data_IF_108279773381
#
_entry.id   IF_108279773381
#
_cell.length_a   1.000
_cell.length_b   1.000
_cell.length_c   1.000
_cell.angle_alpha   90.00
_cell.angle_beta   90.00
_cell.angle_gamma   90.00
#
_symmetry.space_group_name_H-M   'P 1'
#
loop_
_entity.id
_entity.type
_entity.pdbx_description
1 polymer ?
#
# COMPACT_ATOMS: atom_id res chain seq x y z
N UNK A 1 48.67 -17.92 -0.78
CA UNK A 1 48.51 -16.86 -0.77
C UNK A 1 48.12 -16.16 -2.13
N UNK A 2 46.51 -16.03 -1.56
CA UNK A 2 46.20 -15.32 -2.97
C UNK A 2 45.78 -13.85 -2.61
N UNK A 3 45.94 -13.33 -3.17
CA UNK A 3 45.91 -11.44 -3.07
C UNK A 3 44.18 -11.32 -3.68
N UNK A 4 43.30 -10.77 -2.86
CA UNK A 4 41.95 -10.54 -2.52
C UNK A 4 42.22 -9.15 -3.16
N UNK A 5 42.45 -8.13 -4.28
CA UNK A 5 41.64 -7.32 -4.91
C UNK A 5 40.77 -7.02 -4.23
N UNK A 6 40.93 -5.52 -3.06
CA UNK A 6 39.40 -5.02 -2.80
C UNK A 6 39.14 -4.28 -3.83
N UNK A 7 37.70 -4.20 -4.48
CA UNK A 7 37.20 -3.31 -5.24
C UNK A 7 36.58 -2.09 -4.42
N UNK A 8 37.11 -0.78 -5.26
CA UNK A 8 36.76 0.35 -4.75
C UNK A 8 35.83 0.34 -4.31
N UNK A 9 34.35 1.11 -3.31
CA UNK A 9 33.23 1.81 -3.34
C UNK A 9 33.30 2.18 -4.03
N UNK A 10 31.97 2.27 -5.26
CA UNK A 10 31.67 3.61 -6.04
C UNK A 10 30.70 4.29 -5.37
N UNK A 11 31.42 5.56 -4.92
CA UNK A 11 30.70 6.25 -4.33
C UNK A 11 29.34 6.56 -5.10
N UNK A 12 28.45 6.08 -4.81
CA UNK A 12 26.95 6.09 -5.64
C UNK A 12 26.38 7.41 -5.54
N UNK A 13 25.94 8.07 -6.80
CA UNK A 13 25.66 9.31 -6.90
C UNK A 13 23.86 9.09 -6.10
N UNK A 14 23.87 10.04 -5.56
CA UNK A 14 22.29 10.00 -4.62
C UNK A 14 21.40 10.40 -5.34
N UNK A 15 20.28 10.56 -5.70
CA UNK A 15 19.84 10.77 -6.75
C UNK A 15 19.23 12.14 -6.31
N UNK A 16 19.78 12.81 -7.45
CA UNK A 16 19.55 14.38 -7.12
C UNK A 16 18.30 14.75 -7.71
N UNK A 17 17.82 15.54 -6.39
CA UNK A 17 16.13 15.74 -7.10
C UNK A 17 16.47 16.46 -8.13
N UNK A 18 15.56 15.97 -9.36
CA UNK A 18 15.08 16.67 -10.42
C UNK A 18 14.63 17.31 -10.54
N UNK A 19 14.80 19.05 -11.59
CA UNK A 19 14.46 20.33 -10.97
C UNK A 19 12.45 20.05 -11.67
N UNK A 20 11.59 21.09 -11.27
CA UNK A 20 11.04 21.19 -11.57
C UNK A 20 10.41 20.79 -12.83
N UNK A 21 11.35 21.66 -13.78
CA UNK A 21 11.22 21.43 -15.26
C UNK A 21 11.15 20.21 -15.62
N UNK A 22 12.27 19.39 -15.44
CA UNK A 22 12.79 17.61 -15.25
C UNK A 22 11.23 16.62 -15.42
N UNK A 23 10.82 17.38 -13.94
CA UNK A 23 9.47 16.39 -13.69
C UNK A 23 8.34 16.72 -14.83
N UNK A 24 8.01 18.10 -14.99
CA UNK A 24 7.39 18.07 -16.24
C UNK A 24 6.80 17.73 -17.41
N UNK A 25 8.55 17.25 -17.59
CA UNK A 25 8.89 16.67 -18.79
C UNK A 25 8.98 15.45 -18.80
N UNK A 26 9.16 14.89 -17.78
CA UNK A 26 8.87 13.21 -17.65
C UNK A 26 7.30 12.75 -17.48
N UNK A 27 6.18 13.61 -16.98
CA UNK A 27 5.18 13.37 -16.84
C UNK A 27 4.41 14.01 -18.47
N UNK A 28 5.12 14.85 -19.26
CA UNK A 28 4.50 14.57 -20.64
C UNK A 28 5.02 13.74 -21.56
N UNK A 29 5.97 13.08 -21.00
CA UNK A 29 6.64 11.88 -22.00
C UNK A 29 7.17 10.81 -21.41
N UNK A 30 6.52 9.82 -20.89
CA UNK A 30 7.24 8.78 -20.05
C UNK A 30 7.62 8.01 -20.59
N UNK A 31 8.85 7.71 -19.94
CA UNK A 31 10.51 7.45 -20.93
C UNK A 31 10.42 5.86 -20.80
N UNK A 32 9.16 5.43 -20.03
CA UNK A 32 9.01 3.87 -20.30
C UNK A 32 7.58 3.27 -20.83
N UNK A 33 7.77 3.07 -22.28
CA UNK A 33 6.68 1.70 -22.55
C UNK A 33 6.74 0.46 -21.95
N UNK A 34 6.16 -0.35 -21.51
CA UNK A 34 6.19 -1.61 -20.45
C UNK A 34 6.23 -2.40 -21.80
N UNK A 35 7.47 -3.67 -21.87
CA UNK A 35 7.47 -4.33 -22.27
C UNK A 35 6.63 -5.84 -22.69
N UNK A 36 5.92 -5.43 -21.57
CA UNK A 36 4.77 -6.66 -21.66
C UNK A 36 3.51 -6.45 -22.62
N UNK A 37 3.47 -7.32 -23.69
CA UNK A 37 2.46 -8.02 -24.58
C UNK A 37 1.11 -8.17 -24.13
N UNK A 38 1.07 -8.71 -23.30
CA UNK A 38 -0.11 -9.40 -22.60
C UNK A 38 -1.38 -8.60 -21.89
N UNK A 39 -1.99 -8.58 -23.09
CA UNK A 39 -3.26 -8.43 -22.08
C UNK A 39 -4.11 -9.11 -20.92
N UNK A 40 -4.13 -8.77 -19.61
CA UNK A 40 -4.53 -9.67 -18.82
C UNK A 40 -6.36 -9.29 -18.77
N UNK A 41 -6.72 -10.27 -17.81
CA UNK A 41 -8.20 -10.11 -18.00
C UNK A 41 -8.71 -9.83 -16.46
N UNK A 42 -8.09 -9.60 -15.74
CA UNK A 42 -8.00 -9.13 -14.55
C UNK A 42 -8.00 -7.25 -13.93
N UNK A 43 -9.20 -6.77 -13.64
CA UNK A 43 -8.79 -5.64 -13.20
C UNK A 43 -8.13 -5.01 -12.03
N UNK A 44 -7.27 -3.98 -12.06
CA UNK A 44 -6.84 -3.38 -10.87
C UNK A 44 -8.63 -3.54 -9.43
N UNK A 45 -7.70 -3.72 -8.36
CA UNK A 45 -8.09 -3.86 -7.06
C UNK A 45 -7.88 -2.95 -6.55
N UNK A 46 -9.06 -2.42 -5.84
CA UNK A 46 -8.87 -1.41 -4.63
C UNK A 46 -8.97 -1.86 -3.03
N UNK A 47 -8.07 -2.15 -2.28
CA UNK A 47 -7.88 -2.60 -1.14
C UNK A 47 -7.94 -1.91 -0.18
N UNK A 48 -8.22 -2.46 0.83
CA UNK A 48 -8.08 -1.66 2.70
C UNK A 48 -7.49 -2.43 2.71
N UNK A 49 -6.53 -2.03 3.87
CA UNK A 49 -5.34 -2.10 5.11
C UNK A 49 -5.89 -1.83 6.36
N UNK A 50 -5.66 -3.65 6.89
CA UNK A 50 -5.87 -3.46 8.65
C UNK A 50 -5.28 -2.20 9.24
N UNK A 51 -4.04 -1.59 8.44
CA UNK A 51 -3.32 -0.67 9.20
C UNK A 51 -4.11 0.50 9.31
N UNK A 52 -4.54 1.05 8.38
CA UNK A 52 -6.12 2.19 7.87
C UNK A 52 -6.93 2.68 9.20
N UNK A 53 -7.13 1.03 9.68
CA UNK A 53 -8.28 1.24 10.23
C UNK A 53 -7.79 0.85 12.03
N UNK A 54 -6.51 0.39 11.85
CA UNK A 54 -6.12 0.56 14.02
C UNK A 54 -6.51 1.57 14.49
N UNK A 55 -6.87 1.31 15.74
CA UNK A 55 -6.82 0.32 16.78
C UNK A 55 -8.41 -0.92 16.28
N UNK A 56 -8.98 -0.49 15.18
CA UNK A 56 -9.99 -1.31 14.96
C UNK A 56 -9.26 -3.25 14.89
N UNK A 57 -10.47 -3.71 15.12
CA UNK A 57 -10.46 -5.20 14.36
C UNK A 57 -10.32 -4.93 13.46
N UNK A 58 -9.95 -6.62 13.03
CA UNK A 58 -10.11 -7.05 11.43
C UNK A 58 -11.33 -7.55 10.84
N UNK A 59 -12.52 -7.76 11.77
CA UNK A 59 -13.54 -7.97 11.19
C UNK A 59 -13.99 -6.28 11.19
N UNK A 60 -14.01 -5.17 11.93
CA UNK A 60 -14.02 -4.10 11.93
C UNK A 60 -13.71 -3.71 10.08
N UNK A 61 -12.25 -4.17 10.32
CA UNK A 61 -12.05 -3.79 8.81
C UNK A 61 -12.75 -4.19 7.80
N UNK A 62 -13.22 -5.67 7.92
CA UNK A 62 -13.85 -6.21 6.54
C UNK A 62 -15.30 -5.29 6.67
N UNK A 63 -16.14 -5.04 7.77
CA UNK A 63 -17.32 -4.50 7.45
C UNK A 63 -17.24 -2.88 6.62
N UNK A 64 -15.79 -2.20 7.35
CA UNK A 64 -15.70 -0.74 6.94
C UNK A 64 -15.53 -1.16 5.50
N UNK A 65 -14.59 -1.91 4.66
CA UNK A 65 -14.00 -1.91 3.49
C UNK A 65 -15.23 -2.03 2.50
N UNK A 66 -16.29 -3.67 2.87
CA UNK A 66 -17.79 -3.77 2.65
C UNK A 66 -18.84 -2.50 2.43
N UNK A 67 -18.59 -1.57 3.35
CA UNK A 67 -19.87 -0.40 3.48
C UNK A 67 -19.10 0.43 2.60
N UNK A 68 -17.89 0.70 2.79
CA UNK A 68 -16.94 1.56 1.59
C UNK A 68 -16.79 1.32 0.27
N UNK A 69 -17.30 0.22 -0.42
CA UNK A 69 -17.20 -0.37 -1.60
C UNK A 69 -15.91 -0.88 -1.61
N UNK A 70 -15.10 -1.28 -0.98
CA UNK A 70 -13.79 -1.35 -1.27
C UNK A 70 -13.62 -2.92 -1.86
N UNK A 71 -12.71 -3.32 -3.07
CA UNK A 71 -12.97 -4.68 -3.51
C UNK A 71 -12.19 -5.89 -2.76
N UNK A 72 -11.77 -5.51 -1.79
CA UNK A 72 -10.91 -6.90 -0.83
C UNK A 72 -10.17 -6.08 0.41
N UNK A 73 -9.83 -6.80 1.05
CA UNK A 73 -8.57 -6.43 2.37
C UNK A 73 -7.52 -6.80 2.25
N UNK A 74 -6.56 -5.78 2.85
CA UNK A 74 -5.37 -6.61 3.15
C UNK A 74 -5.31 -6.39 4.99
N UNK A 75 -4.52 -7.69 5.29
CA UNK A 75 -4.80 -8.09 7.10
C UNK A 75 -3.08 -7.65 6.67
N UNK A 76 -2.55 -7.55 8.11
CA UNK A 76 -1.22 -6.95 8.36
C UNK A 76 -1.40 -7.62 9.33
N UNK A 77 -0.34 -8.83 9.39
CA UNK A 77 -0.01 -9.65 10.92
C UNK A 77 0.50 -8.77 12.10
N UNK A 78 -0.11 -8.91 13.23
CA UNK A 78 0.43 -8.42 14.09
C UNK A 78 0.45 -9.46 15.54
N UNK A 79 0.15 -9.35 17.06
CA UNK A 79 0.35 -9.83 17.95
C UNK A 79 -1.45 -9.96 18.23
N UNK A 80 -2.21 -9.27 17.51
CA UNK A 80 -3.58 -9.64 17.35
C UNK A 80 -3.81 -11.19 16.56
N UNK A 81 -4.25 -11.77 18.01
CA UNK A 81 -4.13 -13.55 17.30
C UNK A 81 -5.64 -13.64 15.95
N UNK A 82 -6.30 -12.52 15.63
CA UNK A 82 -7.24 -12.64 14.51
C UNK A 82 -6.51 -12.41 13.50
N UNK A 83 -5.21 -11.73 13.20
CA UNK A 83 -4.49 -11.41 12.18
C UNK A 83 -3.89 -12.61 11.44
N UNK A 84 -3.56 -13.64 12.83
CA UNK A 84 -3.31 -14.80 12.85
C UNK A 84 -3.75 -16.34 12.46
N UNK A 85 -5.22 -16.17 11.80
CA UNK A 85 -6.24 -17.07 12.08
C UNK A 85 -6.54 -16.93 10.44
N UNK A 86 -6.48 -17.85 9.66
CA UNK A 86 -6.54 -17.76 8.02
C UNK A 86 -8.26 -17.98 8.34
N UNK A 87 -9.09 -19.35 9.23
CA UNK A 87 -9.92 -19.44 9.09
C UNK A 87 -11.07 -18.36 9.80
N UNK A 88 -10.56 -17.14 10.49
CA UNK A 88 -11.28 -16.30 11.17
C UNK A 88 -11.30 -15.08 9.60
N UNK A 89 -10.14 -14.76 9.25
CA UNK A 89 -10.05 -14.05 7.90
C UNK A 89 -11.03 -14.53 6.92
N UNK A 90 -11.17 -15.83 6.27
CA UNK A 90 -11.97 -16.88 5.51
C UNK A 90 -13.47 -16.27 6.18
N UNK A 91 -13.61 -16.42 7.18
CA UNK A 91 -15.30 -16.01 7.94
C UNK A 91 -15.51 -14.83 7.40
N UNK A 92 -14.89 -13.89 7.64
CA UNK A 92 -14.88 -12.31 7.52
C UNK A 92 -15.08 -12.33 5.68
N UNK A 93 -14.37 -12.58 5.08
CA UNK A 93 -14.43 -12.59 4.09
C UNK A 93 -15.67 -13.27 3.27
N UNK A 94 -16.05 -14.34 3.56
CA UNK A 94 -17.48 -15.04 3.48
C UNK A 94 -18.62 -14.29 4.19
N UNK A 95 -18.29 -13.61 5.21
CA UNK A 95 -19.92 -12.66 5.70
C UNK A 95 -19.96 -11.09 4.98
N UNK A 96 -19.10 -10.42 4.16
CA UNK A 96 -18.91 -9.38 3.70
C UNK A 96 -18.91 -9.72 2.00
N UNK A 97 -18.54 -10.38 1.51
CA UNK A 97 -18.23 -11.06 0.05
C UNK A 97 -16.55 -10.33 -0.30
N UNK A 98 -15.97 -10.04 0.47
CA UNK A 98 -15.10 -9.24 0.14
C UNK A 98 -13.31 -10.31 0.13
N UNK A 99 -12.70 -10.22 -0.49
CA UNK A 99 -11.63 -11.51 -0.76
C UNK A 99 -10.32 -10.96 0.25
N UNK A 100 -9.46 -11.89 0.95
CA UNK A 100 -8.48 -11.27 0.98
C UNK A 100 -7.40 -10.51 0.21
N UNK A 101 -6.78 -9.71 -0.25
CA UNK A 101 -5.88 -9.26 -1.61
C UNK A 101 -5.09 -9.77 -0.91
N UNK A 102 -4.21 -9.72 -0.17
CA UNK A 102 -3.00 -9.41 0.30
C UNK A 102 -2.88 -10.18 1.95
N UNK A 103 -1.28 -10.33 2.59
CA UNK A 103 -1.43 -10.59 3.23
C UNK A 103 0.21 -9.37 4.21
N UNK A 104 0.24 -8.32 5.00
CA UNK A 104 1.11 -7.86 5.32
C UNK A 104 1.93 -8.84 6.64
N UNK A 105 3.29 -9.21 5.92
CA UNK A 105 4.02 -9.50 6.97
C UNK A 105 4.49 -8.88 8.07
N UNK A 106 4.32 -9.34 9.68
CA UNK A 106 4.90 -8.91 10.55
C UNK A 106 6.18 -7.86 10.44
N UNK A 107 6.14 -6.78 10.96
CA UNK A 107 7.48 -5.93 10.76
C UNK A 107 8.18 -6.42 11.76
N UNK A 108 9.80 -7.12 11.59
CA UNK A 108 10.14 -7.82 12.00
C UNK A 108 11.14 -7.00 13.16
N UNK A 109 11.11 -5.26 12.84
CA UNK A 109 11.77 -4.54 14.46
C UNK A 109 10.41 -4.81 15.78
N UNK A 110 9.12 -4.25 14.79
CA UNK A 110 8.49 -3.73 16.49
C UNK A 110 7.80 -5.33 16.63
N UNK A 111 7.88 -5.81 15.99
CA UNK A 111 7.07 -7.80 16.30
C UNK A 111 8.12 -8.82 16.08
N UNK A 112 9.03 -8.89 16.79
CA UNK A 112 10.13 -10.12 16.49
C UNK A 112 9.77 -11.32 17.29
N UNK A 113 8.99 -11.31 17.74
CA UNK A 113 8.11 -12.94 18.44
C UNK A 113 6.88 -13.62 17.63
N UNK A 114 6.46 -12.40 16.93
CA UNK A 114 4.98 -12.79 16.57
C UNK A 114 5.79 -14.11 15.32
N UNK A 115 4.28 -15.03 15.75
CA UNK A 115 4.60 -16.30 15.24
C UNK A 115 5.64 -17.21 15.52
N UNK A 116 6.88 -16.51 15.29
CA UNK A 116 8.07 -17.71 15.60
C UNK A 116 9.15 -16.35 15.33
N UNK A 117 10.23 -16.60 16.32
CA UNK A 117 11.49 -16.02 16.13
C UNK A 117 12.70 -16.23 15.20
N UNK A 118 12.41 -17.00 14.73
CA UNK A 118 12.77 -17.20 13.30
C UNK A 118 12.17 -16.94 12.16
N UNK A 119 13.31 -15.68 11.45
CA UNK A 119 13.01 -15.42 10.36
C UNK A 119 12.13 -15.52 8.73
N UNK A 120 13.32 -16.46 8.28
CA UNK A 120 12.38 -17.80 7.67
C UNK A 120 11.67 -18.42 8.14
N UNK A 121 10.94 -19.30 8.83
CA UNK A 121 10.35 -19.91 9.56
C UNK A 121 8.75 -19.07 9.06
N UNK A 122 8.72 -17.40 9.96
CA UNK A 122 8.13 -16.56 9.85
C UNK A 122 6.85 -15.98 8.36
N UNK A 123 8.23 -16.29 7.82
CA UNK A 123 8.01 -15.65 6.00
C UNK A 123 7.24 -17.33 5.50
N UNK A 124 7.60 -18.25 5.76
CA UNK A 124 6.78 -19.15 5.44
C UNK A 124 5.66 -19.50 5.80
N UNK A 125 5.26 -19.39 7.43
CA UNK A 125 4.19 -19.50 8.21
C UNK A 125 3.31 -17.94 7.62
N UNK A 126 3.50 -17.34 7.34
CA UNK A 126 3.35 -15.95 6.31
C UNK A 126 2.95 -16.37 5.38
N UNK A 127 3.42 -17.24 4.23
CA UNK A 127 2.75 -17.26 3.56
C UNK A 127 1.81 -18.29 3.24
N UNK A 128 1.79 -19.44 3.99
CA UNK A 128 0.88 -20.42 4.24
C UNK A 128 0.02 -19.56 4.86
N UNK A 129 -0.58 -18.95 5.67
CA UNK A 129 -1.36 -17.93 6.17
C UNK A 129 -2.45 -17.76 5.34
N UNK A 130 -1.19 -16.72 4.16
CA UNK A 130 -1.76 -16.30 3.04
C UNK A 130 -2.71 -16.42 2.38
N UNK A 131 -1.52 -18.15 1.83
CA UNK A 131 -2.40 -19.04 0.68
C UNK A 131 -3.27 -19.71 1.03
N UNK A 132 -4.06 -19.95 2.63
CA UNK A 132 -5.35 -20.44 3.34
C UNK A 132 -6.07 -19.33 3.44
N UNK A 133 -5.88 -18.12 3.49
CA UNK A 133 -7.06 -17.01 3.51
C UNK A 133 -7.00 -16.49 1.97
N UNK A 134 -6.75 -17.48 0.76
CA UNK A 134 -7.28 -17.18 -0.44
C UNK A 134 -6.18 -15.91 -0.90
N UNK A 135 -5.53 -15.43 -0.11
CA UNK A 135 -4.64 -14.37 -0.91
C UNK A 135 -3.19 -14.97 -1.89
N UNK A 136 -2.72 -14.02 -2.33
CA UNK A 136 -1.74 -14.35 -3.94
C UNK A 136 -0.27 -13.87 -3.43
N UNK A 137 -0.48 -12.71 -2.21
CA UNK A 137 0.38 -11.78 -2.58
C UNK A 137 1.04 -11.34 -0.98
N UNK A 138 2.59 -11.74 -0.43
CA UNK A 138 2.71 -10.97 0.48
C UNK A 138 3.65 -10.09 1.04
N UNK A 139 3.06 -9.26 1.28
CA UNK A 139 3.88 -7.83 1.45
C UNK A 139 5.22 -7.55 2.69
N UNK A 140 5.89 -7.87 2.49
CA UNK A 140 7.22 -7.72 3.43
C UNK A 140 8.20 -6.51 3.08
N UNK A 141 8.78 -6.41 4.45
CA UNK A 141 9.87 -5.32 4.10
C UNK A 141 11.70 -6.28 3.89
N UNK A 142 12.01 -5.37 3.48
CA UNK A 142 13.68 -5.65 3.60
C UNK A 142 14.26 -5.97 4.99
N UNK A 143 15.15 -6.74 5.38
CA UNK A 143 15.32 -6.62 6.50
C UNK A 143 16.49 -5.69 7.43
N UNK A 144 16.73 -5.75 8.13
CA UNK A 144 17.78 -4.36 8.82
C UNK A 144 19.33 -5.58 8.76
N UNK A 145 19.79 -4.41 8.77
CA UNK A 145 21.44 -5.22 8.42
C UNK A 145 22.07 -6.13 9.76
N UNK A 146 21.69 -5.30 10.83
CA UNK A 146 21.88 -6.20 12.07
C UNK A 146 21.05 -8.05 12.37
N UNK A 147 20.41 -8.13 11.40
CA UNK A 147 19.57 -9.56 11.26
C UNK A 147 20.98 -10.73 10.59
N UNK A 148 21.45 -10.20 10.74
CA UNK A 148 22.39 -11.10 10.18
C UNK A 148 22.45 -12.00 8.95
N UNK A 149 22.81 -13.49 9.24
CA UNK A 149 22.53 -14.35 7.68
C UNK A 149 21.45 -14.05 7.46
N UNK A 150 20.10 -14.10 7.79
CA UNK A 150 18.86 -13.85 7.00
C UNK A 150 18.79 -12.22 6.16
N UNK A 151 19.77 -11.54 6.61
CA UNK A 151 19.91 -10.36 5.53
C UNK A 151 20.40 -10.33 4.98
N UNK A 152 21.65 -10.92 4.65
CA UNK A 152 22.48 -11.32 3.99
C UNK A 152 22.08 -12.36 2.76
N UNK A 153 21.07 -13.51 3.25
CA UNK A 153 20.61 -14.09 2.29
C UNK A 153 19.05 -13.81 1.85
N UNK A 154 18.61 -12.71 2.14
CA UNK A 154 17.00 -11.96 1.85
C UNK A 154 16.37 -12.53 0.64
N UNK A 155 17.77 -12.10 -0.36
CA UNK A 155 17.34 -11.92 -1.93
C UNK A 155 16.35 -12.80 -2.66
N UNK A 156 17.83 -14.48 -2.41
CA UNK A 156 17.50 -15.39 -2.53
C UNK A 156 16.80 -16.47 -1.76
N UNK A 157 16.55 -16.16 -0.44
CA UNK A 157 15.83 -16.54 0.21
C UNK A 157 14.31 -16.84 0.31
N UNK A 158 14.26 -15.25 -0.07
CA UNK A 158 12.51 -14.53 -0.61
C UNK A 158 11.76 -15.61 -1.95
N UNK A 159 13.16 -15.50 -3.08
CA UNK A 159 12.78 -16.30 -4.14
C UNK A 159 12.07 -17.64 -3.99
N UNK A 160 13.16 -18.46 -2.93
CA UNK A 160 13.58 -19.96 -2.43
C UNK A 160 11.82 -20.31 -1.73
N UNK A 161 11.24 -19.05 -1.03
CA UNK A 161 10.05 -19.36 -0.52
C UNK A 161 8.68 -19.24 -0.99
N UNK A 162 8.81 -17.82 -1.69
CA UNK A 162 7.70 -17.85 -2.96
C UNK A 162 7.95 -18.85 -3.62
N UNK A 163 8.77 -19.86 -4.75
CA UNK A 163 8.83 -20.92 -4.97
C UNK A 163 8.22 -22.20 -4.20
N UNK A 164 8.88 -22.42 -2.98
CA UNK A 164 8.20 -23.54 -1.78
C UNK A 164 6.66 -23.87 -1.79
N UNK A 165 6.22 -22.26 -1.64
CA UNK A 165 5.03 -22.03 -1.05
C UNK A 165 3.78 -21.79 -2.36
N UNK A 166 4.11 -21.10 -3.34
CA UNK A 166 3.47 -20.58 -4.86
C UNK A 166 3.05 -19.45 -4.37
N UNK A 167 3.31 -18.42 -3.69
CA UNK A 167 3.02 -17.04 -3.03
C UNK A 167 3.88 -16.58 -3.36
N UNK A 168 3.15 -15.14 -4.25
CA UNK A 168 4.12 -13.92 -4.34
C UNK A 168 4.34 -13.40 -2.97
N UNK A 169 6.09 -13.11 -2.82
CA UNK A 169 6.21 -12.25 -2.12
C UNK A 169 6.95 -10.90 -2.32
N UNK A 170 6.26 -9.96 -2.34
CA UNK A 170 6.71 -8.82 -2.96
C UNK A 170 7.08 -7.89 -1.77
N UNK A 171 8.61 -7.25 -2.22
CA UNK A 171 9.55 -6.82 -1.38
C UNK A 171 8.88 -5.54 -1.33
N UNK A 172 8.52 -4.60 -0.27
CA UNK A 172 8.36 -3.34 -0.43
C UNK A 172 9.62 -1.91 -0.36
N UNK A 173 9.14 -1.36 -1.24
CA UNK A 173 10.80 -0.19 -0.99
C UNK A 173 10.36 0.47 0.31
N UNK A 174 11.55 1.00 0.98
CA UNK A 174 11.63 1.46 2.25
C UNK A 174 12.20 2.89 1.87
N UNK A 175 12.59 3.98 3.05
CA UNK A 175 13.57 4.70 2.72
C UNK A 175 14.77 4.65 3.41
N UNK A 176 15.31 5.39 3.47
CA UNK A 176 17.08 5.32 4.11
C UNK A 176 16.41 6.19 5.93
N UNK A 177 17.17 5.52 6.86
CA UNK A 177 16.77 6.73 8.05
C UNK A 177 17.88 7.65 8.13
N UNK A 178 17.26 9.22 8.85
CA UNK A 178 18.08 9.81 9.23
C UNK A 178 18.65 10.44 10.52
N UNK A 179 20.27 10.95 10.95
CA UNK A 179 20.05 11.50 11.99
C UNK A 179 20.61 13.02 11.47
N UNK A 180 20.44 13.80 11.76
CA UNK A 180 20.51 15.58 10.90
C UNK A 180 20.33 15.28 10.05
N UNK A 181 21.69 15.25 9.26
CA UNK A 181 21.61 15.18 7.95
C UNK A 181 22.39 14.65 7.35
N UNK A 182 22.25 13.37 8.40
CA UNK A 182 23.35 11.92 7.60
C UNK A 182 22.03 10.91 7.43
N UNK A 183 22.08 10.19 6.45
CA UNK A 183 21.17 8.99 5.96
C UNK A 183 22.27 8.00 6.33
N UNK A 184 21.57 7.30 6.89
CA UNK A 184 22.03 6.17 7.54
C UNK A 184 21.41 4.77 7.32
N UNK A 185 21.75 3.53 6.61
CA UNK A 185 21.51 2.85 5.40
C UNK A 185 21.37 1.49 6.69
N UNK A 186 20.23 1.08 6.99
CA UNK A 186 19.70 0.29 8.04
C UNK A 186 19.25 -0.75 7.53
N UNK A 187 18.62 -0.52 6.32
CA UNK A 187 18.21 -1.67 5.48
C UNK A 187 19.14 -2.76 5.15
N UNK A 188 19.21 -3.62 4.31
CA UNK A 188 19.68 -5.09 3.58
C UNK A 188 18.95 -5.58 2.91
N UNK A 189 19.77 -6.16 1.14
CA UNK A 189 20.62 -5.34 0.92
C UNK A 189 20.60 -3.55 0.64
N UNK A 190 19.47 -3.07 0.07
CA UNK A 190 19.13 -1.94 0.18
C UNK A 190 17.00 -1.43 0.77
N UNK A 191 17.46 -0.33 0.77
CA UNK A 191 15.77 0.23 0.91
C UNK A 191 15.10 0.63 -0.21
N UNK A 192 16.01 0.98 -1.50
CA UNK A 192 15.85 0.65 -2.34
C UNK A 192 15.93 -0.55 -3.29
N UNK A 193 14.22 -1.56 -3.81
CA UNK A 193 14.52 -2.58 -4.06
C UNK A 193 14.47 -2.46 -5.88
N UNK A 194 15.03 -1.56 -6.36
CA UNK A 194 15.50 -1.39 -7.76
C UNK A 194 16.70 -1.86 -8.06
N UNK A 195 18.05 -2.01 -7.42
CA UNK A 195 19.22 -2.39 -7.66
C UNK A 195 19.30 -4.27 -7.21
N UNK A 196 18.19 -4.62 -6.29
CA UNK A 196 18.12 -5.91 -6.76
C UNK A 196 17.31 -6.53 -7.08
N UNK A 197 17.55 -7.93 -7.40
CA UNK A 197 16.79 -9.01 -8.23
C UNK A 197 16.09 -9.71 -7.29
N UNK A 198 14.93 -9.18 -7.08
CA UNK A 198 13.42 -9.37 -6.43
C UNK A 198 12.64 -10.07 -8.05
N UNK A 199 12.04 -10.96 -7.41
CA UNK A 199 10.80 -11.55 -8.60
C UNK A 199 9.35 -10.67 -8.41
N UNK A 200 9.40 -10.16 -7.10
CA UNK A 200 8.13 -9.36 -7.37
C UNK A 200 8.41 -7.92 -6.08
N UNK A 201 7.48 -7.06 -5.90
CA UNK A 201 7.54 -5.77 -5.61
C UNK A 201 6.51 -4.86 -4.94
N UNK A 202 6.25 -4.72 -4.08
CA UNK A 202 5.05 -3.40 -3.53
C UNK A 202 5.96 -2.05 -3.61
N UNK A 203 5.26 -1.18 -3.87
CA UNK A 203 6.00 0.31 -3.97
C UNK A 203 4.60 0.88 -3.27
N UNK A 204 5.02 1.89 -1.81
CA UNK A 204 4.68 2.46 -1.44
C UNK A 204 4.66 3.64 -1.52
N UNK A 205 3.79 4.91 -1.74
CA UNK A 205 3.89 6.33 -1.80
C UNK A 205 4.63 7.02 -0.62
N UNK A 206 4.37 6.54 0.61
CA UNK A 206 4.75 7.51 1.98
C UNK A 206 6.26 7.11 2.13
N UNK A 207 6.59 6.00 1.77
CA UNK A 207 8.11 5.66 1.88
C UNK A 207 8.80 6.07 0.93
N UNK A 208 8.04 6.03 -0.54
CA UNK A 208 8.89 6.78 -1.37
C UNK A 208 8.88 8.58 -1.67
N UNK A 209 7.87 8.95 -1.00
CA UNK A 209 8.02 10.83 -0.88
C UNK A 209 8.91 10.99 0.78
N UNK A 210 9.40 10.07 1.73
CA UNK A 210 10.21 10.36 3.04
C UNK A 210 11.68 9.88 2.44
N UNK A 211 11.59 9.30 1.25
CA UNK A 211 13.12 8.67 0.85
C UNK A 211 13.18 9.78 -0.72
N UNK A 212 12.46 10.64 -0.79
CA UNK A 212 12.72 11.14 -1.82
C UNK A 212 12.73 10.71 -3.22
N UNK A 213 11.63 9.71 -3.76
CA UNK A 213 12.37 8.89 -4.94
C UNK A 213 10.56 9.49 -5.82
N UNK A 214 11.16 9.35 -6.73
CA UNK A 214 10.13 10.07 -8.23
C UNK A 214 9.73 9.12 -8.86
N UNK A 215 8.21 8.59 -7.54
CA UNK A 215 6.65 7.71 -7.57
C UNK A 215 6.81 7.29 -9.28
N UNK A 216 6.42 8.00 -10.61
CA UNK A 216 6.39 7.86 -11.81
C UNK A 216 7.25 6.83 -12.50
N UNK A 217 8.62 7.68 -12.04
CA UNK A 217 9.54 7.14 -12.65
C UNK A 217 10.38 5.58 -12.09
N UNK A 218 9.99 5.74 -10.63
CA UNK A 218 10.35 4.34 -10.04
C UNK A 218 9.42 3.31 -10.55
N UNK A 219 7.83 3.78 -10.49
CA UNK A 219 6.62 2.47 -11.11
C UNK A 219 7.10 2.14 -12.49
N UNK A 220 7.48 2.92 -13.66
CA UNK A 220 7.86 2.56 -14.70
C UNK A 220 9.00 1.81 -14.62
N UNK A 221 10.03 1.93 -14.12
CA UNK A 221 11.36 0.82 -13.69
C UNK A 221 10.81 -0.38 -13.50
N UNK A 222 9.76 -0.35 -12.45
CA UNK A 222 9.74 -1.59 -11.71
C UNK A 222 8.21 -2.61 -12.14
N UNK A 223 7.59 -2.16 -13.41
CA UNK A 223 6.32 -2.10 -13.36
C UNK A 223 6.10 -4.09 -13.78
N UNK A 224 7.21 -4.11 -15.06
CA UNK A 224 7.21 -5.99 -15.05
C UNK A 224 7.47 -7.06 -13.84
N UNK A 225 7.96 -6.03 -12.48
CA UNK A 225 8.04 -7.00 -11.54
C UNK A 225 6.81 -6.36 -9.87
N UNK A 226 6.35 -5.25 -10.35
CA UNK A 226 5.38 -4.68 -10.08
C UNK A 226 4.13 -5.20 -9.19
N UNK A 227 3.70 -5.58 -8.49
CA UNK A 227 2.41 -6.48 -7.71
C UNK A 227 1.58 -5.68 -7.12
N UNK A 228 1.99 -5.16 -6.20
CA UNK A 228 1.35 -4.70 -4.87
C UNK A 228 1.59 -3.11 -4.82
N UNK A 229 0.32 -2.30 -4.85
CA UNK A 229 1.12 -0.86 -4.19
C UNK A 229 0.01 -0.60 -2.77
N UNK A 230 0.98 0.60 -2.03
CA UNK A 230 0.04 0.79 -0.58
C UNK A 230 -0.09 2.46 -1.46
N UNK A 231 -1.51 2.26 -1.40
CA UNK A 231 -1.83 3.77 -2.13
C UNK A 231 -2.08 4.80 -0.68
N UNK A 232 -1.34 5.50 -1.04
CA UNK A 232 -1.00 6.76 0.73
C UNK A 232 -0.37 7.70 -0.60
N UNK A 233 0.01 9.09 0.62
CA UNK A 233 0.89 10.68 -0.15
C UNK A 233 1.56 11.05 1.04
N UNK A 234 2.89 11.70 0.89
CA UNK A 234 3.35 12.43 1.46
C UNK A 234 3.96 13.44 0.76
N UNK A 235 4.07 14.48 1.79
CA UNK A 235 4.83 16.09 1.36
C UNK A 235 5.92 16.16 1.34
N UNK A 236 6.57 14.84 1.38
CA UNK A 236 8.16 15.16 1.59
C UNK A 236 8.69 15.41 2.51
N UNK A 237 8.22 15.12 3.49
CA UNK A 237 8.65 15.36 4.60
C UNK A 237 10.02 14.40 5.42
N UNK A 238 10.36 14.17 6.24
CA UNK A 238 11.47 13.08 7.09
C UNK A 238 10.47 12.46 7.51
N UNK A 239 9.15 12.23 7.58
CA UNK A 239 8.59 11.45 8.33
C UNK A 239 7.64 10.22 7.20
N UNK A 240 7.26 9.08 7.69
CA UNK A 240 6.46 8.76 6.81
C UNK A 240 4.97 9.00 7.25
N UNK A 241 4.53 9.42 6.34
CA UNK A 241 3.42 10.10 6.75
C UNK A 241 2.17 9.85 6.88
N UNK A 242 1.74 8.74 5.56
CA UNK A 242 0.79 7.83 5.56
C UNK A 242 -0.26 8.78 4.95
N UNK A 243 -0.68 9.89 4.41
CA UNK A 243 -1.28 11.12 4.29
C UNK A 243 -2.67 10.09 3.12
N UNK A 244 -3.66 10.89 3.43
CA UNK A 244 -4.81 10.40 2.26
C UNK A 244 -4.37 10.92 1.16
N UNK A 245 -4.68 10.21 -0.01
CA UNK A 245 -4.45 10.43 -1.44
C UNK A 245 -4.36 11.62 -2.17
N UNK A 246 -3.44 12.89 -2.91
CA UNK A 246 -3.97 13.99 -3.08
C UNK A 246 -3.67 15.12 -1.87
N UNK A 247 -3.74 14.67 -0.58
CA UNK A 247 -3.16 15.71 0.56
C UNK A 247 -1.92 15.70 0.67
N UNK A 248 -0.95 15.28 -0.16
CA UNK A 248 0.47 15.36 0.05
C UNK A 248 1.25 16.20 -1.31
N UNK A 249 2.13 15.44 -1.63
CA UNK A 249 3.04 16.07 -2.92
C UNK A 249 3.39 15.28 -4.19
N UNK A 250 3.18 13.88 -3.80
CA UNK A 250 3.52 12.15 -4.50
C UNK A 250 2.85 13.16 -5.83
N UNK A 251 3.10 12.62 -6.82
CA UNK A 251 2.41 12.72 -8.30
C UNK A 251 1.56 11.38 -8.35
N UNK A 252 0.60 11.24 -7.22
CA UNK A 252 -0.17 9.75 -7.17
C UNK A 252 -1.00 9.38 -8.17
N UNK A 253 -2.07 10.48 -8.44
CA UNK A 253 -3.09 10.61 -9.46
C UNK A 253 -2.16 10.34 -10.97
N UNK A 254 -1.09 10.58 -11.21
CA UNK A 254 -0.20 10.57 -12.49
C UNK A 254 -0.01 9.13 -12.71
N UNK A 255 0.89 8.41 -11.40
CA UNK A 255 0.88 7.33 -11.16
C UNK A 255 0.29 6.10 -11.51
N UNK A 256 -1.06 6.49 -10.84
CA UNK A 256 -2.38 5.49 -10.79
C UNK A 256 -2.74 5.41 -12.68
N UNK A 257 -2.87 6.72 -13.17
CA UNK A 257 -3.03 6.74 -14.66
C UNK A 257 -1.99 5.98 -15.34
N UNK A 258 -1.26 5.77 -15.43
CA UNK A 258 -0.06 5.37 -15.70
C UNK A 258 -0.07 3.63 -15.66
N UNK A 259 -0.45 3.31 -14.75
CA UNK A 259 -0.52 1.80 -14.29
C UNK A 259 -2.11 1.26 -15.20
N UNK A 260 -3.05 1.81 -15.04
CA UNK A 260 -3.48 1.77 -15.55
C UNK A 260 -4.17 2.10 -17.26
N UNK A 261 -3.33 2.64 -17.45
CA UNK A 261 -3.38 3.26 -18.86
C UNK A 261 -2.63 1.97 -19.70
N UNK A 262 -1.16 1.57 -19.11
CA UNK A 262 -0.86 0.20 -19.62
C UNK A 262 -1.15 -1.29 -18.70
N UNK A 263 -2.17 -1.22 -18.67
CA UNK A 263 -2.94 -2.25 -18.28
C UNK A 263 -2.45 -3.40 -17.13
N UNK A 264 -1.76 -2.84 -16.18
CA UNK A 264 -1.16 -3.10 -14.97
C UNK A 264 -1.98 -4.23 -14.21
N UNK A 265 -1.77 -5.37 -13.64
CA UNK A 265 -2.47 -5.97 -12.92
C UNK A 265 -1.84 -5.98 -11.65
N UNK A 266 -2.85 -5.88 -10.49
CA UNK A 266 -2.05 -5.99 -9.21
C UNK A 266 -3.03 -5.21 -7.93
N UNK A 267 -2.72 -5.21 -6.67
CA UNK A 267 -3.92 -4.78 -5.78
C UNK A 267 -3.34 -3.56 -5.68
N UNK A 268 -4.24 -2.29 -5.43
CA UNK A 268 -3.60 -1.00 -5.04
C UNK A 268 -4.62 -1.06 -3.85
N UNK A 269 -4.09 -1.36 -2.30
CA UNK A 269 -4.25 -1.15 -1.25
C UNK A 269 -3.81 0.35 -0.70
N UNK A 270 -5.49 0.62 0.19
CA UNK A 270 -4.97 1.94 0.41
C UNK A 270 -4.70 1.67 1.98
N UNK A 271 -3.62 2.36 2.30
CA UNK A 271 -2.66 2.50 3.32
C UNK A 271 -2.61 3.72 4.36
N UNK A 272 -3.58 4.47 4.71
CA UNK A 272 -3.69 5.87 5.37
C UNK A 272 -3.39 5.82 6.90
N UNK A 273 -2.88 6.66 7.43
CA UNK A 273 -2.94 6.76 8.81
C UNK A 273 -3.74 7.58 9.58
N UNK A 274 -5.17 6.72 10.10
CA UNK A 274 -6.09 7.35 10.67
C UNK A 274 -6.25 7.19 12.05
N UNK A 275 -4.68 6.38 12.39
CA UNK A 275 -4.73 6.23 14.11
C UNK A 275 -5.20 6.99 15.18
N UNK A 276 -4.75 8.45 14.72
CA UNK A 276 -5.22 9.64 15.50
C UNK A 276 -6.23 10.15 15.60
N UNK A 277 -7.28 9.51 14.80
CA UNK A 277 -8.64 10.48 13.91
C UNK A 277 -9.64 9.76 15.23
N UNK A 278 -9.97 10.72 16.46
CA UNK A 278 -10.68 10.23 17.14
C UNK A 278 -12.75 9.85 16.98
N UNK A 279 -12.66 10.67 15.89
CA UNK A 279 -14.45 10.75 15.18
C UNK A 279 -14.40 9.32 14.07
N UNK A 280 -15.03 8.46 14.40
CA UNK A 280 -15.74 7.53 13.07
C UNK A 280 -15.47 7.64 11.80
N UNK A 281 -16.79 8.61 11.68
CA UNK A 281 -16.97 9.88 10.98
C UNK A 281 -15.70 10.09 10.29
N UNK A 282 -14.96 10.80 10.84
CA UNK A 282 -13.85 11.57 9.68
C UNK A 282 -13.00 10.14 9.59
N UNK A 283 -12.69 9.40 10.00
CA UNK A 283 -11.50 8.01 9.78
C UNK A 283 -12.67 7.41 8.56
N UNK A 284 -14.08 7.30 8.71
CA UNK A 284 -14.57 6.65 7.22
C UNK A 284 -14.64 7.46 6.37
N UNK A 285 -14.36 8.95 6.54
CA UNK A 285 -14.15 9.95 5.75
C UNK A 285 -12.97 9.83 4.89
N UNK A 286 -11.60 10.05 5.38
CA UNK A 286 -10.88 9.92 4.61
C UNK A 286 -10.25 8.25 4.05
N UNK A 287 -11.43 7.42 4.48
CA UNK A 287 -11.17 5.97 3.73
C UNK A 287 -12.09 6.03 2.44
N UNK A 288 -13.04 7.15 2.83
CA UNK A 288 -13.61 7.34 1.77
C UNK A 288 -13.51 7.78 0.43
N UNK A 289 -12.57 9.23 0.94
CA UNK A 289 -12.16 9.93 0.12
C UNK A 289 -10.80 9.23 -0.83
N UNK A 290 -10.13 8.35 -0.28
CA UNK A 290 -9.16 7.33 -0.48
C UNK A 290 -9.39 6.29 -1.82
N UNK A 291 -10.74 6.02 -1.82
CA UNK A 291 -10.86 4.86 -2.63
C UNK A 291 -11.65 6.02 -3.56
N UNK A 292 -12.36 6.73 -3.72
CA UNK A 292 -12.85 7.87 -4.68
C UNK A 292 -11.73 8.34 -5.50
N UNK A 293 -10.40 8.74 -4.96
CA UNK A 293 -9.54 8.93 -5.62
C UNK A 293 -8.89 8.07 -6.14
N UNK A 294 -8.79 6.80 -5.59
CA UNK A 294 -8.27 5.47 -6.41
C UNK A 294 -8.88 5.37 -7.70
N UNK A 295 -10.49 5.00 -7.40
CA UNK A 295 -11.25 4.67 -8.69
C UNK A 295 -11.24 5.88 -9.81
N UNK A 296 -11.67 7.30 -9.39
CA UNK A 296 -11.44 7.94 -10.65
C UNK A 296 -9.95 8.01 -11.61
N UNK A 297 -8.71 8.09 -10.77
CA UNK A 297 -7.59 7.82 -11.04
C UNK A 297 -7.17 6.91 -12.09
N UNK A 298 -7.20 5.53 -11.09
CA UNK A 298 -7.41 3.98 -12.42
C UNK A 298 -8.76 3.94 -13.59
N UNK A 299 -9.63 5.19 -13.49
CA UNK A 299 -10.52 5.06 -14.63
C UNK A 299 -11.64 3.95 -14.15
N UNK A 300 -12.06 3.39 -12.76
CA UNK A 300 -13.03 2.45 -12.61
C UNK A 300 -14.10 3.11 -12.06
N UNK A 301 -14.43 3.87 -12.19
CA UNK A 301 -15.96 4.50 -12.19
C UNK A 301 -17.03 4.09 -12.64
N UNK A 302 -16.83 3.88 -13.98
CA UNK A 302 -17.89 3.55 -15.39
C UNK A 302 -18.97 2.40 -14.66
N UNK A 303 -17.95 1.81 -13.87
CA UNK A 303 -18.82 0.17 -13.43
C UNK A 303 -19.34 -0.25 -12.07
N UNK A 304 -19.20 1.01 -11.35
CA UNK A 304 -20.07 0.27 -10.23
C UNK A 304 -21.02 1.08 -9.85
N UNK A 305 -22.39 0.03 -9.54
CA UNK A 305 -23.96 0.19 -9.07
C UNK A 305 -23.40 1.36 -7.53
N UNK A 306 -23.73 2.73 -8.24
CA UNK A 306 -23.53 4.02 -6.81
C UNK A 306 -24.39 3.01 -5.44
N UNK A 307 -24.15 2.50 -4.50
CA UNK A 307 -24.93 1.86 -3.40
C UNK A 307 -24.84 2.85 -2.90
N UNK A 308 -24.46 3.91 -3.07
CA UNK A 308 -24.66 5.18 -1.43
C UNK A 308 -24.91 6.45 -2.59
N UNK A 309 -25.58 6.96 -2.96
CA UNK A 309 -26.35 8.30 -3.47
C UNK A 309 -26.53 8.78 -2.04
N UNK A 310 -26.07 9.72 -1.30
CA UNK A 310 -26.31 10.36 -0.28
C UNK A 310 -27.57 11.31 -0.72
N UNK A 311 -28.44 10.43 -0.88
CA UNK A 311 -30.17 11.44 -1.11
C UNK A 311 -29.76 12.75 -0.05
N UNK A 312 -29.19 13.86 0.01
CA UNK A 312 -29.13 15.24 1.02
C UNK A 312 -30.80 16.06 0.08
N UNK A 313 -32.03 15.35 0.38
CA UNK A 313 -33.21 15.85 0.30
C UNK A 313 -33.14 17.28 1.41
N UNK A 314 -32.81 18.04 1.14
CA UNK A 314 -33.37 19.45 1.47
C UNK A 314 -34.51 19.47 1.62
N UNK A 315 -35.28 19.17 2.85
CA UNK A 315 -36.57 19.11 3.49
C UNK A 315 -36.30 20.85 3.77
N UNK A 316 -37.02 21.43 2.57
CA UNK A 316 -37.71 23.31 2.73
C UNK A 316 -38.83 22.82 3.65
N UNK A 317 -38.61 23.10 5.18
CA UNK A 317 -39.33 23.58 5.99
C UNK A 317 -41.08 24.73 5.85
N UNK A 318 -41.84 24.45 5.16
CA UNK A 318 -42.56 25.47 4.80
C UNK A 318 -43.45 25.71 6.06
N UNK A 319 -42.61 26.90 6.61
CA UNK A 319 -43.45 27.72 7.96
C UNK A 319 -45.11 27.99 7.13
N UNK A 320 -46.33 27.38 8.08
CA UNK A 320 -47.76 28.00 7.88
C UNK A 320 -47.17 29.09 8.54
N UNK A 321 -48.48 29.72 7.14
CA UNK A 321 -49.34 31.13 7.50
C UNK A 321 -49.77 31.10 8.62
N UNK A 322 -49.31 32.56 9.67
CA UNK A 322 -50.55 33.13 10.32
C UNK A 322 -51.55 33.66 10.01
N UNK A 323 -52.95 33.02 10.49
CA UNK A 323 -53.99 33.35 10.09
C UNK A 323 -54.17 34.61 11.16
N UNK A 324 -54.65 35.87 11.01
CA UNK A 324 -55.18 36.67 11.55
C UNK A 324 -56.99 36.51 11.68
N UNK A 325 -57.12 36.24 12.38
CA UNK A 325 -58.60 36.32 12.95
C UNK A 325 -58.40 37.45 14.24
N UNK A 326 -59.33 38.68 13.54
CA UNK A 326 -59.84 39.84 14.56
C UNK A 326 -60.91 39.19 15.78
N UNK A 327 -60.19 40.61 16.58
CA UNK A 327 -61.24 40.34 17.92
C UNK A 327 -62.77 40.93 17.48
N UNK A 328 -63.91 40.73 17.78
CA UNK A 328 -64.93 41.46 18.18
C UNK A 328 -65.45 41.03 19.43
N UNK A 329 -65.99 41.28 20.58
CA UNK A 329 -66.38 41.23 21.58
C UNK A 329 -65.76 41.37 22.86
#
# INVERSE_FOLDING_TARGET
MADRKRRPLTTRNSARLKTKRQREELARNPVFEPKSKYRSIHPIRVGLSTSSVYPMTVRECFETASRLGYDGVEVMITNNEETQDAGLMARFAEATGLPVLSVHAPTLLLMPRVMTKDHWEKLRLTAELAKEAGARTVVLHPPFRWQGEYALGFVDGVRQVAQETGVRLAVENMYPWRAGLREIQVYYPDWNPLDEDYDDLTFDFSHASTAGMNALETVGEIFDKLRHVHLTDGAGSLKDEHLVPGEGTMPVAETLQYLAKYNWQGDVVVEVNTRFVRKQSSREKMLADSIAFAREHLGLDEDVPRRYSHSHTRTSEHKPARSERDDES
#
